data_IF_723932506643
#
_entry.id   IF_723932506643
#
_cell.length_a   1.000
_cell.length_b   1.000
_cell.length_c   1.000
_cell.angle_alpha   90.00
_cell.angle_beta   90.00
_cell.angle_gamma   90.00
#
_symmetry.space_group_name_H-M   'P 1'
#
loop_
_entity.id
_entity.type
_entity.pdbx_description
1 polymer ?
#
# COMPACT_ATOMS: atom_id res chain seq x y z
N UNK A 1 -0.74 5.80 -20.29
CA UNK A 1 -0.65 5.94 -18.73
C UNK A 1 -2.02 5.76 -18.14
N UNK A 2 -2.00 4.03 -17.34
CA UNK A 2 -3.31 4.03 -17.13
C UNK A 2 -3.35 4.55 -15.93
N UNK A 3 -2.87 4.18 -14.85
CA UNK A 3 -2.71 4.73 -13.20
C UNK A 3 -3.11 6.16 -13.14
N UNK A 4 -1.91 6.90 -14.24
CA UNK A 4 -1.92 8.63 -13.58
C UNK A 4 -3.52 9.03 -14.28
N UNK A 5 -3.71 8.13 -15.58
CA UNK A 5 -5.16 9.12 -16.53
C UNK A 5 -6.14 8.51 -15.56
N UNK A 6 -6.19 7.51 -14.96
CA UNK A 6 -7.44 6.75 -14.20
C UNK A 6 -7.44 7.98 -12.97
N UNK A 7 -6.28 8.54 -12.10
CA UNK A 7 -6.45 9.04 -11.34
C UNK A 7 -6.92 10.83 -11.58
N UNK A 8 -6.39 11.37 -12.56
CA UNK A 8 -6.88 12.36 -13.01
C UNK A 8 -8.13 12.39 -13.71
N UNK A 9 -8.74 11.45 -14.17
CA UNK A 9 -10.32 11.36 -14.34
C UNK A 9 -10.72 11.90 -13.12
N UNK A 10 -10.61 11.49 -11.76
CA UNK A 10 -11.47 12.43 -10.83
C UNK A 10 -10.41 13.38 -9.69
N UNK A 11 -9.62 13.62 -10.18
CA UNK A 11 -9.02 14.69 -9.91
C UNK A 11 -7.59 15.09 -10.46
N UNK A 12 -7.30 17.19 -9.65
CA UNK A 12 -6.44 17.82 -9.96
C UNK A 12 -5.28 17.58 -9.13
N UNK A 13 -5.64 17.54 -7.73
CA UNK A 13 -5.43 17.39 -6.30
C UNK A 13 -4.20 16.44 -6.09
N UNK A 14 -3.89 15.48 -7.08
CA UNK A 14 -2.58 14.92 -6.90
C UNK A 14 -1.35 15.01 -7.60
N UNK A 15 0.26 14.52 -6.93
CA UNK A 15 1.57 14.90 -7.29
C UNK A 15 1.62 13.46 -7.97
N UNK A 16 2.02 13.08 -8.96
CA UNK A 16 2.72 11.51 -9.36
C UNK A 16 4.42 12.05 -9.80
N UNK A 17 5.18 10.65 -9.83
CA UNK A 17 6.59 11.03 -10.04
C UNK A 17 6.66 10.35 -10.73
N UNK A 18 8.35 10.39 -11.36
CA UNK A 18 8.93 9.49 -12.27
C UNK A 18 8.78 7.43 -11.63
N UNK A 19 8.53 6.73 -12.69
CA UNK A 19 8.54 5.32 -12.45
C UNK A 19 9.57 4.68 -11.33
N UNK A 20 9.33 3.97 -10.18
CA UNK A 20 10.18 3.19 -9.82
C UNK A 20 11.13 2.55 -10.76
N UNK A 21 12.51 2.30 -9.95
CA UNK A 21 13.47 1.24 -10.77
C UNK A 21 13.03 0.25 -9.98
N UNK A 22 13.14 -0.82 -11.15
CA UNK A 22 12.89 -2.53 -11.08
C UNK A 22 13.59 -2.94 -10.69
N UNK A 23 14.46 -2.36 -10.29
CA UNK A 23 15.89 -3.35 -8.62
C UNK A 23 15.24 -3.09 -8.05
N UNK A 24 14.32 -2.04 -7.38
CA UNK A 24 13.85 -1.28 -6.06
C UNK A 24 12.78 -2.46 -6.23
N UNK A 25 11.73 -2.83 -6.81
CA UNK A 25 10.61 -3.68 -6.97
C UNK A 25 11.25 -4.97 -6.32
N UNK A 26 12.47 -5.60 -7.48
CA UNK A 26 13.01 -6.80 -6.86
C UNK A 26 13.35 -7.00 -6.05
N UNK A 27 14.62 -5.89 -5.24
CA UNK A 27 14.80 -5.88 -3.94
C UNK A 27 14.12 -6.04 -2.46
N UNK A 28 13.01 -5.01 -2.84
CA UNK A 28 11.64 -5.61 -1.92
C UNK A 28 10.92 -7.09 -2.02
N UNK A 29 10.74 -7.18 -3.14
CA UNK A 29 10.29 -8.97 -3.48
C UNK A 29 11.63 -9.97 -2.60
N UNK A 30 12.57 -9.63 -2.65
CA UNK A 30 13.43 -10.86 -1.95
C UNK A 30 13.70 -10.08 -1.01
N UNK A 31 13.79 -8.65 0.06
CA UNK A 31 13.47 -8.54 1.21
C UNK A 31 12.41 -9.32 2.25
N UNK A 32 11.29 -8.65 1.65
CA UNK A 32 9.76 -9.27 2.21
C UNK A 32 9.88 -10.75 1.67
N UNK A 33 10.34 -11.84 1.22
CA UNK A 33 10.21 -13.30 0.58
C UNK A 33 8.29 -12.61 -0.27
N UNK A 34 8.52 -12.42 -0.75
CA UNK A 34 6.57 -12.19 -1.41
C UNK A 34 6.73 -11.62 -2.77
N UNK A 35 6.05 -12.04 -3.54
CA UNK A 35 5.89 -11.57 -4.90
C UNK A 35 4.96 -10.68 -4.75
N UNK A 36 5.03 -9.35 -5.40
CA UNK A 36 4.23 -7.83 -5.49
C UNK A 36 3.00 -8.54 -6.30
N UNK A 37 1.87 -8.09 -6.41
CA UNK A 37 0.98 -8.30 -7.45
C UNK A 37 1.34 -7.39 -8.53
N UNK A 38 0.71 -8.29 -9.27
CA UNK A 38 0.85 -7.57 -10.76
C UNK A 38 0.35 -6.04 -10.91
N UNK A 39 -0.98 -5.42 -10.79
CA UNK A 39 -1.37 -4.22 -10.33
C UNK A 39 -0.22 -3.20 -9.64
N UNK A 40 0.29 -3.79 -8.47
CA UNK A 40 1.39 -2.94 -7.95
C UNK A 40 2.59 -2.54 -8.61
N UNK A 41 2.71 -3.71 -9.23
CA UNK A 41 4.37 -3.06 -9.73
C UNK A 41 3.69 -2.65 -10.89
N UNK A 42 2.82 -2.93 -11.48
CA UNK A 42 2.29 -1.76 -12.99
C UNK A 42 1.89 -0.66 -12.33
N UNK A 43 1.86 -0.15 -11.30
CA UNK A 43 1.63 1.33 -10.50
C UNK A 43 3.12 2.13 -10.28
N UNK A 44 3.47 0.85 -9.86
CA UNK A 44 4.61 1.86 -9.24
C UNK A 44 5.75 1.62 -10.79
N UNK A 45 5.66 0.89 -11.80
CA UNK A 45 6.69 0.95 -13.16
C UNK A 45 6.10 2.25 -13.83
N UNK A 46 4.50 2.95 -13.22
CA UNK A 46 4.25 4.37 -13.91
C UNK A 46 4.00 5.50 -13.10
N UNK A 47 4.44 5.44 -11.78
CA UNK A 47 4.68 6.42 -11.26
C UNK A 47 5.02 5.99 -9.52
N UNK A 48 6.39 6.57 -8.86
CA UNK A 48 6.55 5.47 -7.47
C UNK A 48 5.82 6.69 -6.90
N UNK A 49 4.85 5.66 -6.68
CA UNK A 49 3.66 6.71 -5.30
C UNK A 49 2.99 7.70 -6.14
N UNK A 50 2.03 8.03 -5.30
CA UNK A 50 1.20 9.20 -5.95
C UNK A 50 1.01 10.30 -4.13
N UNK A 51 1.14 11.27 -4.14
CA UNK A 51 0.79 12.52 -2.82
C UNK A 51 -0.17 13.21 -3.38
N UNK A 52 -0.88 13.88 -1.70
CA UNK A 52 -1.88 14.93 -2.06
C UNK A 52 -1.30 16.51 -2.42
N UNK A 53 -1.08 17.03 -3.41
CA UNK A 53 -1.01 18.22 -3.31
C UNK A 53 -0.89 19.50 -2.65
N UNK A 54 -1.85 19.14 -1.44
CA UNK A 54 -2.20 20.36 -0.66
C UNK A 54 -1.92 19.18 0.85
N UNK A 55 -0.85 18.21 1.28
CA UNK A 55 -0.84 17.60 2.13
C UNK A 55 0.48 16.81 2.35
N UNK A 56 0.84 16.71 3.17
CA UNK A 56 2.51 15.61 3.10
C UNK A 56 1.97 14.35 3.61
N UNK A 57 1.18 14.12 2.94
CA UNK A 57 0.50 12.30 2.83
C UNK A 57 0.37 11.75 1.35
N UNK A 58 0.54 10.37 1.63
CA UNK A 58 0.53 9.55 0.19
C UNK A 58 -0.82 9.06 0.15
N UNK A 59 -1.54 8.92 -1.26
CA UNK A 59 -2.65 8.61 -1.45
C UNK A 59 -2.15 7.04 -1.67
N UNK A 60 -0.92 6.60 -2.08
CA UNK A 60 -0.07 5.00 -2.29
C UNK A 60 1.48 5.55 -2.39
N UNK A 61 1.77 4.94 -1.61
CA UNK A 61 3.25 4.58 -1.30
C UNK A 61 4.44 4.56 -2.33
N UNK A 62 5.31 5.09 -2.16
CA UNK A 62 6.41 4.89 -3.36
C UNK A 62 7.44 4.08 -2.60
N UNK A 63 8.18 3.25 -3.65
CA UNK A 63 8.68 2.22 -2.85
C UNK A 63 9.62 2.21 -1.92
N UNK A 64 10.39 3.47 -2.09
CA UNK A 64 10.54 3.92 -0.63
C UNK A 64 10.29 3.98 0.44
N UNK A 65 9.45 4.52 0.90
CA UNK A 65 8.33 4.08 1.64
C UNK A 65 7.51 2.44 1.91
N UNK A 66 7.10 2.29 0.81
CA UNK A 66 6.89 0.53 1.11
C UNK A 66 8.04 0.08 1.88
N UNK A 67 8.94 -0.25 1.45
CA UNK A 67 10.26 -0.80 1.81
C UNK A 67 10.93 -0.20 3.48
N UNK A 68 10.44 1.07 3.76
CA UNK A 68 10.96 1.48 5.10
C UNK A 68 10.08 1.14 5.91
N UNK A 69 8.58 1.81 5.47
CA UNK A 69 7.44 1.40 6.63
C UNK A 69 7.19 -0.13 7.01
N UNK A 70 7.32 -1.34 5.70
CA UNK A 70 7.15 -2.83 6.08
C UNK A 70 8.48 -3.18 6.70
N UNK A 71 9.58 -2.69 6.88
CA UNK A 71 10.53 -2.94 7.64
C UNK A 71 10.23 -2.35 9.31
N UNK A 72 9.94 -1.30 9.17
CA UNK A 72 9.80 -0.74 10.33
C UNK A 72 8.45 -1.41 10.89
N UNK A 73 7.70 -2.07 10.75
CA UNK A 73 6.03 -2.64 11.36
C UNK A 73 6.73 -4.03 11.81
N UNK A 74 7.79 -4.46 11.01
CA UNK A 74 7.90 -6.28 10.70
C UNK A 74 9.09 -6.37 12.17
N UNK A 75 9.67 -4.75 12.43
CA UNK A 75 11.30 -4.96 13.17
C UNK A 75 9.65 -4.94 14.70
N UNK A 76 8.92 -4.39 14.53
CA UNK A 76 7.88 -4.42 16.00
C UNK A 76 7.44 -5.53 16.59
N UNK A 77 7.36 -6.43 15.31
CA UNK A 77 7.23 -7.94 16.04
C UNK A 77 8.02 -8.76 17.11
N UNK A 78 6.98 -8.85 17.92
CA UNK A 78 7.97 -9.31 19.60
C UNK A 78 7.97 -8.35 20.34
N UNK A 79 8.33 -7.23 20.38
CA UNK A 79 8.50 -5.96 21.11
C UNK A 79 6.62 -5.70 21.27
N UNK A 80 6.13 -5.63 20.53
CA UNK A 80 4.65 -5.30 21.14
C UNK A 80 3.69 -6.74 21.34
N UNK A 81 2.76 -6.76 21.81
CA UNK A 81 1.78 -7.95 21.82
C UNK A 81 0.85 -7.67 20.84
N UNK A 82 1.15 -7.86 19.39
CA UNK A 82 0.56 -8.25 18.70
C UNK A 82 0.03 -9.64 18.17
N UNK A 83 -1.56 -9.85 17.84
CA UNK A 83 -1.88 -11.57 17.46
C UNK A 83 -1.45 -11.62 16.25
N UNK A 84 -1.42 -10.51 15.72
CA UNK A 84 -1.25 -10.85 13.74
C UNK A 84 0.46 -10.78 13.58
N UNK A 85 0.94 -11.61 12.89
CA UNK A 85 2.25 -11.31 12.58
C UNK A 85 2.40 -9.86 11.41
N UNK A 86 3.26 -9.19 11.42
CA UNK A 86 3.54 -8.18 10.23
C UNK A 86 3.71 -8.38 9.20
N UNK A 87 4.45 -9.70 8.93
CA UNK A 87 4.92 -10.00 8.18
C UNK A 87 3.85 -11.18 7.20
N UNK A 88 2.33 -11.52 7.65
CA UNK A 88 1.26 -11.31 6.73
C UNK A 88 0.43 -10.73 6.25
N UNK A 89 1.07 -9.05 6.13
CA UNK A 89 0.70 -8.54 5.54
C UNK A 89 1.96 -7.28 4.83
N UNK A 90 1.39 -6.92 3.40
CA UNK A 90 1.90 -6.22 2.48
C UNK A 90 1.28 -4.61 2.74
N UNK A 91 2.21 -3.71 3.39
CA UNK A 91 1.54 -2.39 3.42
C UNK A 91 1.98 -1.59 2.17
N UNK A 92 1.06 -0.74 1.95
CA UNK A 92 1.41 0.57 0.64
C UNK A 92 0.32 1.65 1.07
N UNK A 93 -0.03 1.41 1.73
CA UNK A 93 -1.11 3.12 2.22
C UNK A 93 -1.23 3.29 3.59
N UNK A 94 -1.26 4.62 3.98
CA UNK A 94 -1.63 4.77 5.18
C UNK A 94 -2.88 5.91 5.05
N UNK A 95 -3.76 5.63 6.53
CA UNK A 95 -5.06 6.54 6.59
C UNK A 95 -4.69 7.50 7.04
N UNK A 96 -3.70 7.92 7.45
CA UNK A 96 -2.96 9.15 8.46
C UNK A 96 -3.52 9.33 9.60
N UNK A 97 -3.75 8.09 10.23
CA UNK A 97 -4.20 8.10 11.47
C UNK A 97 -3.41 6.94 12.54
N UNK A 98 -2.76 6.33 11.70
CA UNK A 98 -1.79 5.26 12.39
C UNK A 98 -2.14 3.90 11.76
N UNK A 99 -3.63 3.89 11.34
CA UNK A 99 -4.41 2.64 10.58
C UNK A 99 -3.64 2.18 9.26
N UNK A 100 -3.24 1.14 8.67
CA UNK A 100 -2.54 1.01 7.36
C UNK A 100 -3.34 -0.48 6.38
N UNK A 101 -3.02 0.44 5.49
CA UNK A 101 -3.58 -0.15 3.99
C UNK A 101 -2.79 -1.07 3.43
N UNK A 102 -3.30 -2.48 3.12
CA UNK A 102 -2.72 -3.27 2.46
C UNK A 102 -2.91 -5.20 2.06
N UNK A 103 -1.71 -5.40 1.12
CA UNK A 103 -2.21 -6.88 0.45
C UNK A 103 -2.11 -8.17 2.59
N UNK A 104 -2.79 -8.95 2.30
CA UNK A 104 -2.84 -10.44 2.80
C UNK A 104 -1.77 -11.07 2.63
N UNK A 105 -0.44 -11.54 3.34
CA UNK A 105 0.40 -12.50 2.54
C UNK A 105 0.03 -13.85 3.51
N UNK A 106 -0.02 -14.96 3.03
CA UNK A 106 -0.21 -16.20 3.42
C UNK A 106 0.75 -17.23 2.80
N UNK A 107 1.61 -17.76 3.55
CA UNK A 107 2.87 -18.62 3.43
C UNK A 107 3.69 -18.14 2.58
N UNK A 108 3.88 -16.47 2.49
CA UNK A 108 4.46 -16.20 1.41
C UNK A 108 4.10 -15.50 0.40
N UNK A 109 2.86 -15.66 -0.21
CA UNK A 109 1.83 -15.52 -1.13
C UNK A 109 0.59 -14.49 -1.16
N UNK A 110 1.12 -13.62 -1.72
CA UNK A 110 -0.13 -12.61 -1.84
C UNK A 110 -1.35 -13.76 -3.14
N UNK A 111 -2.53 -14.40 -2.58
CA UNK A 111 -3.50 -15.07 -3.41
C UNK A 111 -4.25 -14.22 -4.76
N UNK A 112 -4.84 -12.82 -4.00
CA UNK A 112 -5.36 -12.21 -4.80
C UNK A 112 -5.23 -10.39 -4.53
N UNK A 113 -5.99 -9.80 -5.03
CA UNK A 113 -5.78 -8.17 -4.96
C UNK A 113 -6.53 -7.75 -3.98
N UNK A 114 -7.52 -8.17 -3.01
CA UNK A 114 -7.78 -7.61 -2.13
C UNK A 114 -6.86 -6.99 -1.10
N UNK A 115 -7.38 -5.52 -0.80
CA UNK A 115 -6.92 -4.98 0.21
C UNK A 115 -7.68 -5.00 1.23
N UNK A 116 -6.77 -4.80 2.33
CA UNK A 116 -7.25 -4.71 3.91
C UNK A 116 -6.69 -3.27 4.42
N UNK A 117 -7.25 -2.92 5.68
CA UNK A 117 -7.02 -1.77 6.59
C UNK A 117 -7.08 -2.40 7.79
N UNK A 118 -5.03 -2.08 8.19
CA UNK A 118 -5.48 -2.95 9.65
C UNK A 118 -4.96 -1.80 10.70
N UNK A 119 -5.98 -1.98 12.16
CA UNK A 119 -6.45 -1.06 12.78
C UNK A 119 -5.43 -0.92 13.53
N UNK A 120 -4.61 0.01 14.05
CA UNK A 120 -3.34 0.09 15.29
C UNK A 120 -3.97 -0.17 16.33
N UNK A 121 -5.29 0.65 16.55
CA UNK A 121 -5.53 0.32 17.89
C UNK A 121 -6.17 -0.99 18.63
N UNK A 122 -6.91 -1.61 17.94
CA UNK A 122 -7.22 -3.39 18.21
C UNK A 122 -6.43 -4.57 17.70
N UNK A 123 -5.60 -4.16 16.54
CA UNK A 123 -4.58 -4.62 15.52
C UNK A 123 -5.68 -5.78 14.75
N UNK A 124 -7.49 -5.07 14.54
CA UNK A 124 -8.13 -5.98 13.41
C UNK A 124 -7.77 -5.76 12.09
N UNK A 125 -8.00 -6.28 11.28
CA UNK A 125 -7.72 -6.47 10.29
C UNK A 125 -8.99 -6.54 8.90
N UNK A 126 -9.44 -5.71 8.58
CA UNK A 126 -11.16 -5.75 8.15
C UNK A 126 -10.61 -5.24 5.94
N UNK A 127 -11.76 -6.07 5.28
CA UNK A 127 -11.71 -5.80 3.98
C UNK A 127 -12.02 -4.78 3.42
N UNK A 128 -11.15 -3.92 2.62
CA UNK A 128 -11.89 -2.83 1.88
C UNK A 128 -12.17 -2.23 0.93
N UNK A 129 -11.06 -3.14 -0.20
CA UNK A 129 -11.62 -3.17 -1.25
C UNK A 129 -11.04 -4.28 -2.06
N UNK A 130 -11.55 -4.48 -3.63
CA UNK A 130 -11.00 -5.71 -3.57
C UNK A 130 -9.72 -5.61 -5.13
N UNK A 131 -9.30 -4.51 -5.12
CA UNK A 131 -8.11 -4.35 -6.36
C UNK A 131 -7.41 -2.85 -5.43
N UNK A 132 -6.54 -2.61 -6.00
CA UNK A 132 -5.98 -1.59 -5.73
C UNK A 132 -6.49 -0.02 -6.47
N UNK A 133 -6.69 -0.40 -7.69
CA UNK A 133 -7.65 0.74 -8.54
C UNK A 133 -8.99 0.60 -7.78
N UNK A 134 -9.37 0.23 -7.35
CA UNK A 134 -11.01 0.17 -6.40
C UNK A 134 -10.36 0.95 -5.19
N UNK A 135 -9.56 0.55 -4.48
CA UNK A 135 -8.88 1.20 -3.42
C UNK A 135 -8.92 2.36 -3.61
N UNK A 136 -7.81 3.18 -4.23
CA UNK A 136 -7.53 4.26 -5.00
C UNK A 136 -9.11 5.22 -5.05
N UNK A 137 -9.94 4.65 -5.94
CA UNK A 137 -10.71 5.61 -6.22
C UNK A 137 -11.97 5.36 -5.03
N UNK A 138 -12.58 4.39 -4.51
CA UNK A 138 -13.24 4.84 -3.21
C UNK A 138 -12.31 5.01 -1.79
N UNK A 139 -11.00 5.09 -1.33
CA UNK A 139 -10.26 6.17 -0.51
C UNK A 139 -10.20 7.32 -0.59
N UNK A 140 -9.89 7.75 -2.01
CA UNK A 140 -10.01 9.16 -1.99
C UNK A 140 -11.30 9.56 -2.23
N UNK A 141 -12.25 8.99 -2.95
CA UNK A 141 -13.25 9.56 -3.23
C UNK A 141 -14.43 9.60 -2.05
N UNK A 142 -14.13 8.90 -0.83
CA UNK A 142 -14.98 8.51 0.50
C UNK A 142 -15.61 7.84 0.23
N UNK A 143 -15.47 6.81 -0.34
CA UNK A 143 -16.60 5.40 -0.43
C UNK A 143 -16.13 4.42 0.36
N UNK A 144 -14.98 4.58 0.76
CA UNK A 144 -14.29 3.35 1.88
C UNK A 144 -14.16 4.51 3.17
N UNK A 145 -15.07 3.41 3.83
CA UNK A 145 -15.04 4.34 5.37
C UNK A 145 -14.09 3.15 6.50
N UNK A 146 -13.58 3.61 7.68
CA UNK A 146 -12.50 2.99 8.52
C UNK A 146 -12.90 3.24 9.98
#
# INVERSE_FOLDING_TARGET
>A
MKWINFIESFTVDCKFYPPAREEAIVRMEEMFQVQFPNELKDFLRETDGVTYTAYDLSLVWSAKLIQRENLYMRRQEGVQEFHMPFASMLFVADAGNGDLFGYCVQNGVIKNDDIYVWNHEDNSTTWVAHSLQSFIDGWYNGRISI
#
